data_IF_181748026039
#
_entry.id   IF_181748026039
#
_cell.length_a   1.000
_cell.length_b   1.000
_cell.length_c   1.000
_cell.angle_alpha   90.00
_cell.angle_beta   90.00
_cell.angle_gamma   90.00
#
_symmetry.space_group_name_H-M   'P 1'
#
loop_
_entity.id
_entity.type
_entity.pdbx_description
1 polymer ?
#
# COMPACT_ATOMS: atom_id res chain seq x y z
N UNK A 1 -25.04 0.45 18.75
CA UNK A 1 -23.61 0.84 18.18
C UNK A 1 -22.58 0.13 19.16
N UNK A 2 -22.95 0.14 20.41
CA UNK A 2 -21.26 -1.10 20.87
C UNK A 2 -21.21 -2.14 20.63
N UNK A 3 -22.02 -3.14 20.45
CA UNK A 3 -21.98 -3.93 19.44
C UNK A 3 -20.93 -4.20 18.20
N UNK A 4 -21.49 -3.29 17.97
CA UNK A 4 -21.37 -3.23 16.11
C UNK A 4 -19.46 -3.07 16.05
N UNK A 5 -19.37 -1.84 17.24
CA UNK A 5 -17.50 -1.47 17.25
C UNK A 5 -17.46 -2.83 17.70
N UNK A 6 -17.17 -3.29 18.81
CA UNK A 6 -16.88 -4.48 19.39
C UNK A 6 -16.56 -5.69 18.40
N UNK A 7 -17.21 -5.81 17.12
CA UNK A 7 -16.79 -6.54 15.79
C UNK A 7 -15.63 -6.24 14.99
N UNK A 8 -15.64 -4.52 15.17
CA UNK A 8 -14.44 -4.35 14.11
C UNK A 8 -13.15 -3.75 14.62
N UNK A 9 -13.33 -3.49 15.58
CA UNK A 9 -12.35 -3.42 16.86
C UNK A 9 -11.22 -4.45 17.35
N UNK A 10 -12.31 -5.39 17.71
CA UNK A 10 -11.57 -7.07 17.78
C UNK A 10 -10.17 -7.25 17.13
N UNK A 11 -10.55 -7.67 15.46
CA UNK A 11 -9.75 -8.42 14.64
C UNK A 11 -8.99 -7.26 14.14
N UNK A 12 -9.40 -5.52 14.40
CA UNK A 12 -8.02 -5.02 14.01
C UNK A 12 -7.09 -4.46 15.29
N UNK A 13 -7.26 -4.90 16.68
CA UNK A 13 -6.83 -5.07 17.55
C UNK A 13 -5.60 -5.93 17.84
N UNK A 14 -6.08 -7.66 17.30
CA UNK A 14 -5.58 -8.67 17.38
C UNK A 14 -4.62 -8.61 15.99
N UNK A 15 -4.74 -8.44 14.63
CA UNK A 15 -4.09 -8.08 14.18
C UNK A 15 -3.12 -6.97 14.32
N UNK A 16 -3.02 -5.96 14.76
CA UNK A 16 -2.09 -5.19 15.78
C UNK A 16 -1.38 -6.03 16.56
N UNK A 17 -1.66 -6.45 17.28
CA UNK A 17 -1.17 -7.56 18.21
C UNK A 17 -0.28 -8.53 17.44
N UNK A 18 -0.78 -9.04 16.40
CA UNK A 18 -0.23 -9.97 15.58
C UNK A 18 0.97 -8.95 15.35
N UNK A 19 0.97 -8.16 14.74
CA UNK A 19 2.16 -7.79 13.76
C UNK A 19 2.95 -6.89 14.74
N UNK A 20 2.76 -6.55 15.89
CA UNK A 20 3.29 -6.03 17.06
C UNK A 20 4.10 -7.35 17.38
N UNK A 21 4.02 -8.58 17.58
CA UNK A 21 4.27 -9.85 18.13
C UNK A 21 5.54 -10.28 16.79
N UNK A 22 4.89 -9.95 15.56
CA UNK A 22 5.79 -10.57 14.63
C UNK A 22 6.92 -9.50 14.64
N UNK A 23 6.73 -8.01 14.71
CA UNK A 23 7.69 -6.95 14.99
C UNK A 23 8.46 -7.27 15.70
N UNK A 24 8.48 -7.97 17.29
CA UNK A 24 9.35 -7.98 18.46
C UNK A 24 10.20 -8.89 18.11
N UNK A 25 9.55 -10.25 17.66
CA UNK A 25 10.15 -11.57 17.24
C UNK A 25 11.33 -11.68 16.28
N UNK A 26 10.90 -10.63 14.97
CA UNK A 26 11.89 -10.29 14.22
C UNK A 26 13.37 -9.18 14.53
N UNK A 27 13.07 -8.54 15.27
CA UNK A 27 13.77 -7.13 16.03
C UNK A 27 14.81 -8.35 17.41
N UNK A 28 14.77 -9.58 17.87
CA UNK A 28 15.46 -10.10 18.93
C UNK A 28 16.58 -11.18 18.73
N UNK A 29 17.12 -10.91 17.06
CA UNK A 29 17.90 -11.37 16.58
C UNK A 29 19.32 -11.06 16.46
N UNK A 30 20.74 -11.31 16.27
CA UNK A 30 21.50 -10.86 16.19
C UNK A 30 22.11 -10.39 14.20
N UNK A 31 22.07 -9.17 13.71
CA UNK A 31 22.06 -8.89 12.65
C UNK A 31 23.59 -9.78 12.17
N UNK A 32 23.23 -10.34 11.12
CA UNK A 32 24.66 -10.68 10.24
C UNK A 32 25.41 -9.64 9.47
N UNK A 33 26.44 -9.43 9.85
CA UNK A 33 27.79 -8.92 9.08
C UNK A 33 27.60 -8.76 7.51
N UNK A 34 26.97 -9.39 6.67
CA UNK A 34 26.85 -9.43 5.15
C UNK A 34 25.20 -8.81 4.68
N UNK A 35 25.07 -8.24 5.51
CA UNK A 35 23.11 -7.94 5.36
C UNK A 35 23.78 -6.50 4.89
N UNK A 36 23.19 -5.61 3.74
CA UNK A 36 23.01 -4.48 3.40
C UNK A 36 22.45 -3.41 3.98
N UNK A 37 21.29 -4.18 5.18
CA UNK A 37 20.68 -3.55 5.96
C UNK A 37 20.71 -3.83 7.21
N UNK A 38 20.50 -2.54 7.76
CA UNK A 38 20.28 -2.75 9.57
C UNK A 38 19.42 -2.14 10.22
N UNK A 39 19.23 -2.91 11.32
CA UNK A 39 17.55 -2.68 12.10
C UNK A 39 18.03 -1.28 12.69
N UNK A 40 17.00 -0.60 13.03
CA UNK A 40 17.08 0.91 13.44
C UNK A 40 15.63 1.30 14.77
N UNK A 41 15.66 1.12 15.51
CA UNK A 41 15.03 1.01 16.61
C UNK A 41 13.82 2.43 16.50
N UNK A 42 14.85 3.70 15.78
CA UNK A 42 14.40 4.87 15.46
C UNK A 42 12.82 5.05 14.46
N UNK A 43 13.40 3.97 13.28
CA UNK A 43 13.23 4.15 12.08
C UNK A 43 11.87 2.90 12.02
N UNK A 44 12.12 2.30 12.64
CA UNK A 44 11.37 0.98 12.77
C UNK A 44 10.09 1.66 13.72
N UNK A 45 10.64 1.86 14.67
CA UNK A 45 9.17 2.06 15.40
C UNK A 45 8.19 3.24 15.20
N UNK A 46 9.31 4.43 13.99
CA UNK A 46 8.55 5.95 13.23
C UNK A 46 7.74 4.84 12.58
N UNK A 47 8.15 3.61 11.44
CA UNK A 47 7.02 3.50 10.28
C UNK A 47 6.20 2.54 11.44
N UNK A 48 6.29 1.76 12.02
CA UNK A 48 4.91 0.80 12.93
C UNK A 48 4.26 1.79 13.26
N UNK A 49 4.77 2.61 14.25
CA UNK A 49 3.42 4.04 14.43
C UNK A 49 3.17 4.51 13.85
N UNK A 50 3.64 5.08 12.31
CA UNK A 50 2.80 5.60 11.68
C UNK A 50 1.69 5.04 10.94
N UNK A 51 2.11 3.50 10.64
CA UNK A 51 1.21 2.62 9.43
C UNK A 51 -0.11 2.23 10.24
N UNK A 52 0.32 2.15 11.95
CA UNK A 52 -1.01 1.84 12.99
C UNK A 52 -1.40 3.33 12.79
N UNK A 53 -1.32 4.42 13.20
CA UNK A 53 -1.62 5.42 13.55
C UNK A 53 -3.21 5.41 11.81
N UNK A 54 -2.53 5.44 10.94
CA UNK A 54 -2.76 5.66 9.52
C UNK A 54 -4.43 4.57 9.35
N UNK A 55 -3.83 3.39 10.18
CA UNK A 55 -4.80 2.37 10.03
C UNK A 55 -6.10 2.36 10.86
N UNK A 56 -5.96 2.75 11.88
CA UNK A 56 -6.25 3.09 13.04
C UNK A 56 -7.37 3.90 12.67
N UNK A 57 -7.00 5.39 12.53
CA UNK A 57 -7.50 6.80 11.60
C UNK A 57 -8.45 5.80 10.84
N UNK A 58 -7.81 5.07 9.75
CA UNK A 58 -8.99 5.02 8.99
C UNK A 58 -10.39 4.22 9.22
N UNK A 59 -10.35 3.39 10.29
CA UNK A 59 -11.28 2.51 11.20
C UNK A 59 -12.26 3.91 11.73
N UNK A 60 -11.47 5.12 12.13
CA UNK A 60 -12.56 6.02 13.42
C UNK A 60 -13.12 6.68 12.56
N UNK A 61 -12.26 7.19 10.98
CA UNK A 61 -13.31 8.08 10.53
C UNK A 61 -14.81 7.47 9.98
N UNK A 62 -15.69 7.94 10.03
CA UNK A 62 -16.85 7.85 10.00
C UNK A 62 -17.14 7.73 8.24
N UNK A 63 -17.74 6.53 7.64
CA UNK A 63 -17.51 6.23 6.57
C UNK A 63 -18.82 5.54 6.14
N UNK A 64 -19.90 6.15 5.33
CA UNK A 64 -21.17 5.70 5.07
C UNK A 64 -21.10 4.77 3.08
N UNK A 65 -21.41 3.86 2.55
CA UNK A 65 -21.85 3.80 1.22
C UNK A 65 -22.69 4.36 0.62
N UNK A 66 -22.56 5.11 -0.89
CA UNK A 66 -23.49 5.86 -0.81
C UNK A 66 -24.94 4.98 -1.12
N UNK A 67 -26.26 5.49 -0.71
CA UNK A 67 -27.43 4.96 -0.91
C UNK A 67 -27.59 4.77 -2.61
N UNK A 68 -29.14 4.20 -2.81
CA UNK A 68 -29.56 3.99 -4.40
C UNK A 68 -30.12 5.82 -4.18
N UNK A 69 -30.51 6.45 -3.39
CA UNK A 69 -30.94 7.36 -3.99
C UNK A 69 -29.92 9.06 -4.06
N UNK A 70 -28.89 8.59 -3.18
CA UNK A 70 -27.61 9.54 -3.62
C UNK A 70 -26.70 9.29 -5.23
N UNK A 71 -26.82 7.67 -5.29
CA UNK A 71 -26.62 7.44 -6.47
C UNK A 71 -26.81 8.53 -7.56
N UNK A 72 -28.37 7.83 -7.96
CA UNK A 72 -29.36 9.02 -8.21
C UNK A 72 -29.21 10.38 -8.63
N UNK A 73 -27.99 10.85 -8.10
CA UNK A 73 -28.09 12.94 -7.75
C UNK A 73 -26.41 12.86 -8.48
N UNK A 74 -25.65 11.49 -8.85
CA UNK A 74 -24.45 11.92 -9.21
C UNK A 74 -24.62 12.61 -10.52
N UNK A 75 -23.31 13.52 -10.75
CA UNK A 75 -23.36 14.18 -12.24
C UNK A 75 -21.93 14.07 -12.75
N UNK A 76 -22.29 13.58 -13.93
CA UNK A 76 -20.97 12.75 -14.87
C UNK A 76 -20.31 14.38 -15.18
N UNK A 77 -21.22 15.23 -15.08
CA UNK A 77 -20.42 16.51 -15.86
C UNK A 77 -19.24 17.08 -14.87
N UNK A 78 -19.39 16.88 -13.62
CA UNK A 78 -18.23 16.88 -12.18
C UNK A 78 -17.07 16.01 -12.40
N UNK A 79 -16.94 15.41 -13.57
CA UNK A 79 -16.00 14.23 -13.61
C UNK A 79 -14.72 15.32 -14.77
N UNK A 80 -13.71 14.78 -14.53
CA UNK A 80 -12.78 16.11 -15.52
C UNK A 80 -12.24 14.94 -16.24
N UNK A 81 -12.51 15.94 -17.78
CA UNK A 81 -12.12 14.85 -19.03
C UNK A 81 -11.28 13.95 -19.23
N UNK A 82 -9.87 14.15 -18.25
CA UNK A 82 -9.11 13.08 -17.89
C UNK A 82 -9.20 11.45 -17.54
N UNK A 83 -10.49 12.04 -16.33
CA UNK A 83 -11.34 10.15 -16.01
C UNK A 83 -12.68 10.21 -16.80
N UNK A 84 -12.96 10.96 -17.39
CA UNK A 84 -14.46 11.26 -17.75
C UNK A 84 -15.04 9.50 -18.54
N UNK A 85 -13.62 9.32 -19.03
CA UNK A 85 -13.51 7.72 -20.21
C UNK A 85 -13.71 6.83 -19.24
N UNK A 86 -13.60 6.68 -17.99
CA UNK A 86 -13.62 5.53 -17.22
C UNK A 86 -15.28 5.01 -16.71
N UNK A 87 -16.22 5.83 -16.58
CA UNK A 87 -17.37 6.19 -16.11
C UNK A 87 -17.96 5.04 -17.61
N UNK A 88 -17.70 4.60 -18.68
CA UNK A 88 -18.22 3.60 -19.17
C UNK A 88 -17.77 2.45 -18.97
N UNK A 89 -16.60 2.47 -18.68
CA UNK A 89 -15.86 0.97 -18.44
C UNK A 89 -16.38 0.05 -17.38
N UNK A 90 -17.08 -1.62 -17.39
CA UNK A 90 -17.14 -2.24 -16.75
C UNK A 90 -16.80 -3.55 -17.29
N UNK A 91 -16.09 -4.40 -16.57
CA UNK A 91 -15.58 -5.96 -17.40
C UNK A 91 -15.67 -6.23 -16.11
N UNK A 92 -15.58 -7.95 -15.92
CA UNK A 92 -16.17 -8.81 -14.73
C UNK A 92 -14.73 -9.63 -14.55
N UNK A 93 -13.74 -10.09 -16.08
CA UNK A 93 -12.77 -10.62 -15.89
C UNK A 93 -11.61 -9.67 -15.95
N UNK A 94 -11.90 -7.92 -16.42
CA UNK A 94 -10.58 -7.44 -15.55
C UNK A 94 -10.80 -7.14 -14.49
N UNK A 95 -11.93 -7.51 -13.79
CA UNK A 95 -12.04 -7.12 -12.38
C UNK A 95 -10.90 -8.40 -11.74
N UNK A 96 -11.51 -9.72 -12.52
CA UNK A 96 -10.54 -11.26 -11.62
C UNK A 96 -8.93 -11.03 -12.30
N UNK A 97 -8.86 -10.36 -13.55
CA UNK A 97 -7.48 -10.20 -13.71
C UNK A 97 -6.30 -9.54 -12.69
N UNK A 98 -7.17 -8.26 -12.49
CA UNK A 98 -6.69 -7.38 -11.61
C UNK A 98 -6.27 -7.91 -9.94
N UNK A 99 -7.16 -8.72 -9.24
CA UNK A 99 -7.08 -9.28 -8.45
C UNK A 99 -6.02 -10.61 -8.34
N UNK A 100 -5.72 -11.08 -9.88
CA UNK A 100 -5.12 -12.49 -9.91
C UNK A 100 -3.21 -11.67 -9.56
N UNK A 101 -3.36 -10.31 -10.29
CA UNK A 101 -2.12 -10.10 -10.48
C UNK A 101 -1.60 -9.07 -9.06
N UNK A 102 -2.91 -8.65 -8.44
CA UNK A 102 -2.46 -8.28 -6.62
C UNK A 102 -2.36 -8.95 -6.06
N UNK A 103 -2.35 -10.46 -5.91
CA UNK A 103 -2.27 -11.35 -5.02
C UNK A 103 -0.29 -11.93 -5.50
N UNK A 104 -0.69 -12.21 -6.87
CA UNK A 104 0.88 -12.65 -7.52
C UNK A 104 1.45 -11.36 -7.02
N UNK A 105 1.33 -10.06 -6.87
CA UNK A 105 2.34 -9.03 -6.52
C UNK A 105 2.70 -9.12 -4.96
N UNK A 106 1.85 -9.65 -3.91
CA UNK A 106 2.53 -9.50 -2.66
C UNK A 106 3.60 -10.81 -3.04
N UNK A 107 3.10 -11.90 -3.56
CA UNK A 107 3.88 -12.73 -3.25
C UNK A 107 5.13 -12.78 -3.70
N UNK A 108 5.38 -12.02 -5.17
CA UNK A 108 6.82 -11.45 -6.02
C UNK A 108 7.87 -11.61 -4.72
N UNK A 109 8.32 -10.49 -3.75
CA UNK A 109 9.12 -10.27 -2.59
C UNK A 109 9.52 -11.60 -2.28
N UNK A 110 9.01 -12.50 -1.88
CA UNK A 110 9.12 -14.11 -1.76
C UNK A 110 10.14 -14.75 -2.40
N UNK A 111 10.36 -14.23 -3.96
CA UNK A 111 11.06 -15.01 -5.17
C UNK A 111 12.87 -14.29 -4.37
N UNK A 112 12.77 -13.55 -3.99
CA UNK A 112 14.08 -12.97 -3.61
C UNK A 112 14.92 -14.49 -2.12
N UNK A 113 13.82 -15.05 -1.23
CA UNK A 113 14.39 -16.03 -0.52
C UNK A 113 15.16 -17.28 -1.53
N UNK A 114 14.68 -17.36 -2.76
CA UNK A 114 16.14 -18.13 -3.78
C UNK A 114 17.06 -17.79 -3.54
N UNK A 115 17.30 -16.24 -3.55
CA UNK A 115 19.15 -16.09 -3.12
C UNK A 115 19.19 -16.41 -1.86
N UNK A 116 20.59 -17.09 -1.49
CA UNK A 116 21.05 -17.72 -0.04
C UNK A 116 21.33 -16.29 0.87
N UNK A 117 21.58 -15.23 0.93
CA UNK A 117 22.24 -14.03 1.28
C UNK A 117 20.74 -13.34 2.03
N UNK A 118 20.14 -13.40 0.90
CA UNK A 118 18.54 -13.26 1.54
C UNK A 118 17.72 -14.29 2.43
N UNK A 119 18.12 -15.23 2.28
CA UNK A 119 17.33 -16.90 2.81
C UNK A 119 18.20 -16.02 4.74
N UNK A 120 19.12 -15.78 4.85
CA UNK A 120 20.07 -15.62 5.75
C UNK A 120 20.23 -14.47 6.56
N UNK A 121 19.65 -13.23 5.66
CA UNK A 121 19.05 -12.06 6.21
C UNK A 121 17.51 -12.20 6.03
N UNK A 122 16.80 -12.87 6.70
CA UNK A 122 15.33 -12.91 6.76
C UNK A 122 14.35 -12.41 7.46
N UNK A 123 15.03 -11.65 8.55
CA UNK A 123 14.61 -10.67 9.37
C UNK A 123 14.55 -9.40 8.98
N UNK A 124 15.76 -8.98 8.49
CA UNK A 124 15.36 -7.75 7.44
C UNK A 124 14.85 -7.95 6.57
N UNK A 125 14.59 -8.76 5.55
CA UNK A 125 13.61 -9.01 4.23
C UNK A 125 12.50 -8.98 4.69
N UNK A 126 11.98 -9.86 6.10
CA UNK A 126 10.57 -9.98 6.89
C UNK A 126 10.04 -8.44 6.95
N UNK A 127 11.09 -7.87 7.85
CA UNK A 127 10.15 -6.30 8.25
C UNK A 127 10.20 -5.55 7.48
N UNK A 128 11.55 -5.23 6.49
CA UNK A 128 11.43 -4.27 4.81
C UNK A 128 10.09 -4.64 4.14
N UNK A 129 9.62 -5.54 4.36
CA UNK A 129 8.60 -6.30 3.33
C UNK A 129 7.29 -6.17 4.20
N UNK A 130 6.81 -6.24 5.55
CA UNK A 130 6.09 -5.98 6.39
C UNK A 130 5.56 -4.61 6.23
N UNK A 131 6.29 -3.59 6.96
CA UNK A 131 6.70 -1.94 6.99
C UNK A 131 6.29 -1.61 5.34
N UNK A 132 6.75 -1.78 4.54
CA UNK A 132 6.20 -1.24 2.93
C UNK A 132 4.80 -1.34 2.89
N UNK A 133 4.45 -2.52 2.83
CA UNK A 133 3.10 -3.51 3.15
C UNK A 133 1.90 -2.59 3.97
N UNK A 134 2.19 -2.48 5.20
CA UNK A 134 1.71 -1.77 6.33
C UNK A 134 1.70 -0.39 5.85
N UNK A 135 2.46 -0.13 5.52
CA UNK A 135 2.39 1.94 5.25
C UNK A 135 1.92 1.98 4.18
N UNK A 136 2.02 1.13 3.38
CA UNK A 136 1.23 1.47 1.73
C UNK A 136 -0.68 0.69 2.25
N UNK A 137 -0.74 0.69 2.63
CA UNK A 137 -2.50 -0.34 3.25
C UNK A 137 -2.74 0.96 4.33
N UNK A 138 -1.88 1.04 4.83
CA UNK A 138 -2.65 2.58 6.23
C UNK A 138 -2.75 3.96 5.26
N UNK A 139 -2.09 4.04 4.66
CA UNK A 139 -2.37 5.35 3.20
C UNK A 139 -3.19 4.95 2.26
N UNK A 140 -3.25 3.87 1.72
CA UNK A 140 -4.57 4.10 1.27
C UNK A 140 -5.84 3.72 1.72
N UNK A 141 -6.11 3.44 2.83
CA UNK A 141 -7.26 2.95 3.18
C UNK A 141 -7.82 4.69 4.24
N UNK A 142 -6.66 5.22 4.56
CA UNK A 142 -7.22 6.53 5.18
C UNK A 142 -7.63 7.31 4.22
N UNK A 143 -6.99 7.51 3.29
CA UNK A 143 -6.91 8.50 1.82
C UNK A 143 -8.61 8.18 1.34
N UNK A 144 -8.58 6.84 1.10
CA UNK A 144 -9.87 6.24 0.59
C UNK A 144 -11.59 6.46 1.24
N UNK A 145 -10.94 6.63 2.91
CA UNK A 145 -12.48 7.06 3.49
C UNK A 145 -12.57 8.82 3.92
N UNK A 146 -11.08 9.25 3.97
CA UNK A 146 -11.53 10.82 3.68
C UNK A 146 -11.65 11.63 2.58
N UNK A 147 -11.10 10.65 1.30
CA UNK A 147 -11.40 11.29 -0.02
C UNK A 147 -13.12 10.80 0.02
N UNK A 148 -13.65 9.31 0.05
CA UNK A 148 -14.81 9.38 -0.42
C UNK A 148 -15.10 9.29 -1.50
N UNK A 149 -14.48 9.26 -2.50
CA UNK A 149 -14.60 9.45 -4.14
C UNK A 149 -15.21 8.31 -4.17
N UNK A 150 -16.91 8.31 -5.33
CA UNK A 150 -17.34 7.95 -5.78
C UNK A 150 -16.54 7.03 -7.16
N UNK A 151 -17.08 5.58 -7.00
CA UNK A 151 -16.25 5.36 -8.31
C UNK A 151 -16.43 4.93 -9.82
N UNK A 152 -16.30 4.99 -11.00
CA UNK A 152 -16.30 5.00 -12.39
C UNK A 152 -17.72 4.28 -12.26
N UNK A 153 -17.93 3.15 -12.11
CA UNK A 153 -19.27 2.13 -12.14
C UNK A 153 -20.41 2.81 -11.77
N UNK A 154 -20.31 3.72 -11.13
CA UNK A 154 -20.98 4.51 -10.26
C UNK A 154 -22.45 5.08 -11.32
N UNK A 155 -21.11 5.87 -12.41
CA UNK A 155 -21.73 6.85 -13.24
C UNK A 155 -22.54 6.12 -14.61
N UNK A 156 -22.22 5.24 -14.68
CA UNK A 156 -22.70 4.58 -16.06
C UNK A 156 -23.66 3.35 -15.80
N UNK A 157 -24.00 2.66 -17.08
CA UNK A 157 -25.21 1.84 -16.84
C UNK A 157 -24.98 0.20 -16.77
N UNK A 158 -23.34 -0.10 -16.90
CA UNK A 158 -23.02 -1.59 -17.26
C UNK A 158 -23.23 -2.08 -15.93
N UNK A 159 -22.62 -1.84 -14.79
CA UNK A 159 -22.95 -2.07 -13.51
C UNK A 159 -24.25 -2.31 -13.19
N UNK A 160 -24.52 -3.54 -12.47
CA UNK A 160 -26.03 -3.98 -12.02
C UNK A 160 -25.97 -2.86 -10.66
N UNK A 161 -27.45 -2.49 -10.33
CA UNK A 161 -27.64 -1.85 -9.42
C UNK A 161 -27.49 -2.61 -7.70
N UNK A 162 -27.19 -3.90 -8.31
CA UNK A 162 -26.96 -5.00 -6.79
C UNK A 162 -25.03 -4.53 -6.38
N UNK A 163 -24.32 -4.37 -7.43
CA UNK A 163 -22.98 -4.09 -8.02
C UNK A 163 -22.70 -2.58 -7.18
N UNK A 164 -23.65 -1.54 -7.60
CA UNK A 164 -23.19 0.05 -7.16
C UNK A 164 -23.48 0.07 -6.05
N UNK A 165 -24.70 -0.91 -4.96
CA UNK A 165 -25.12 -0.71 -3.62
C UNK A 165 -23.71 -1.48 -2.32
N UNK A 166 -22.51 -1.89 -3.61
CA UNK A 166 -21.30 -2.49 -2.20
C UNK A 166 -20.94 -1.27 -1.68
N UNK A 167 -20.20 -1.99 -0.21
CA UNK A 167 -19.76 -1.28 0.29
C UNK A 167 -18.37 -0.27 0.00
N UNK A 168 -17.82 -0.65 -0.33
CA UNK A 168 -17.36 -0.15 -0.97
C UNK A 168 -17.33 0.50 -2.25
N UNK A 169 -18.36 1.50 -2.23
CA UNK A 169 -18.73 2.25 -3.64
C UNK A 169 -18.30 3.40 -4.22
N UNK A 170 -17.66 4.13 -2.67
CA UNK A 170 -17.30 5.55 -2.55
C UNK A 170 -15.38 5.50 -1.93
N UNK A 171 -15.04 4.34 -2.26
CA UNK A 171 -13.58 4.13 -2.15
C UNK A 171 -12.92 3.84 -3.51
N UNK A 172 -12.38 5.16 -4.00
CA UNK A 172 -11.92 5.14 -5.45
C UNK A 172 -10.44 5.22 -5.67
N UNK A 173 -10.44 6.75 -4.85
CA UNK A 173 -9.54 7.38 -4.16
C UNK A 173 -8.51 6.79 -3.52
N UNK A 174 -7.31 6.28 -3.50
CA UNK A 174 -6.63 6.17 -4.81
C UNK A 174 -6.47 4.35 -4.67
N UNK A 175 -5.86 3.81 -5.95
CA UNK A 175 -5.84 2.76 -6.35
C UNK A 175 -5.45 1.68 -5.04
N UNK A 176 -6.22 0.66 -4.10
CA UNK A 176 -5.46 -0.36 -3.30
C UNK A 176 -4.33 -1.20 -4.31
N UNK A 177 -5.56 -1.35 -5.30
CA UNK A 177 -4.68 -2.87 -5.92
C UNK A 177 -3.39 -2.08 -6.64
N UNK A 178 -3.33 -0.74 -7.31
CA UNK A 178 -2.26 -0.57 -8.21
C UNK A 178 -0.90 -0.21 -7.14
N UNK A 179 -1.60 0.68 -5.94
CA UNK A 179 -0.56 0.67 -5.21
C UNK A 179 0.44 -0.73 -4.32
N UNK A 180 -0.85 -1.37 -4.02
CA UNK A 180 0.00 -2.85 -3.03
C UNK A 180 0.72 -3.48 -4.30
N UNK A 181 0.24 -3.46 -5.73
CA UNK A 181 1.28 -4.33 -6.63
C UNK A 181 2.60 -3.33 -6.66
N UNK A 182 2.42 -2.31 -6.66
CA UNK A 182 3.58 -1.08 -7.16
C UNK A 182 4.71 -1.28 -6.42
N UNK A 183 4.06 -1.05 -4.61
CA UNK A 183 5.09 -1.28 -3.59
C UNK A 183 5.80 -2.90 -3.18
N UNK A 184 5.33 -3.87 -3.94
CA UNK A 184 5.44 -4.81 -3.84
C UNK A 184 6.95 -5.01 -4.89
N UNK A 185 6.45 -4.65 -6.32
CA UNK A 185 7.21 -4.98 -6.99
C UNK A 185 8.38 -4.28 -6.83
N UNK A 186 8.52 -3.13 -6.87
CA UNK A 186 9.36 -2.24 -6.85
C UNK A 186 10.26 -2.40 -5.31
N UNK A 187 9.63 -2.81 -4.16
CA UNK A 187 10.28 -3.22 -3.03
C UNK A 187 11.32 -4.53 -3.75
N UNK A 188 10.93 -5.48 -4.21
CA UNK A 188 11.47 -6.73 -4.47
C UNK A 188 12.60 -6.18 -5.64
N UNK A 189 12.51 -5.38 -6.39
CA UNK A 189 13.25 -4.52 -7.48
C UNK A 189 14.67 -4.42 -6.42
N UNK A 190 14.24 -2.91 -5.62
CA UNK A 190 15.11 -2.42 -4.84
C UNK A 190 16.10 -3.09 -3.98
N UNK A 191 15.23 -4.49 -3.27
CA UNK A 191 15.68 -5.07 -2.64
C UNK A 191 17.03 -6.07 -3.13
N UNK A 192 16.57 -6.57 -4.48
CA UNK A 192 17.71 -7.85 -5.27
C UNK A 192 18.94 -6.75 -5.69
N UNK A 193 18.40 -5.41 -5.77
CA UNK A 193 19.93 -4.44 -6.61
C UNK A 193 20.79 -4.30 -5.28
N UNK A 194 20.26 -4.39 -3.81
CA UNK A 194 21.15 -4.25 -2.74
C UNK A 194 21.91 -5.17 -2.18
N UNK A 195 21.49 -6.42 -2.85
CA UNK A 195 21.77 -7.46 -2.39
C UNK A 195 23.09 -7.73 -3.47
N UNK A 196 22.48 -7.98 -4.60
CA UNK A 196 23.13 -8.08 -5.74
C UNK A 196 23.70 -6.87 -6.72
N UNK A 197 24.59 -6.19 -6.39
CA UNK A 197 25.17 -5.22 -7.01
C UNK A 197 25.41 -5.12 -8.43
N UNK A 198 25.43 -4.73 -9.16
CA UNK A 198 25.83 -4.95 -10.44
C UNK A 198 25.33 -6.16 -11.38
N UNK A 199 24.47 -6.85 -10.80
CA UNK A 199 23.58 -8.07 -11.17
C UNK A 199 23.09 -7.46 -13.09
N UNK A 200 23.13 -8.60 -13.93
CA UNK A 200 22.82 -8.47 -15.35
C UNK A 200 21.33 -8.44 -15.35
N UNK A 201 20.90 -9.42 -13.84
CA UNK A 201 19.48 -9.55 -13.88
C UNK A 201 18.51 -8.03 -13.78
N UNK A 202 19.51 -7.39 -13.22
CA UNK A 202 18.51 -6.35 -12.30
C UNK A 202 17.38 -5.32 -12.99
N UNK A 203 18.04 -4.97 -14.89
CA UNK A 203 17.15 -4.70 -15.62
C UNK A 203 16.11 -4.48 -16.25
N UNK A 204 15.80 -6.26 -16.07
CA UNK A 204 14.70 -6.93 -16.32
C UNK A 204 13.90 -7.09 -14.98
N UNK A 205 13.81 -6.89 -13.94
CA UNK A 205 13.64 -7.01 -12.57
C UNK A 205 12.99 -5.99 -12.48
N UNK A 206 13.89 -4.65 -12.40
CA UNK A 206 12.98 -3.19 -12.63
C UNK A 206 12.36 -3.49 -13.82
N UNK A 207 12.04 -4.03 -15.07
CA UNK A 207 11.27 -3.60 -16.34
C UNK A 207 9.99 -4.87 -15.58
N UNK A 208 10.35 -5.30 -15.43
CA UNK A 208 8.88 -6.22 -14.15
C UNK A 208 7.94 -4.95 -13.14
N UNK A 209 8.62 -4.37 -12.35
CA UNK A 209 8.63 -3.65 -11.31
C UNK A 209 7.91 -2.65 -11.93
N UNK A 210 7.89 -2.06 -13.29
CA UNK A 210 7.34 -0.93 -13.80
C UNK A 210 5.65 -1.77 -14.55
N UNK A 211 6.21 -2.83 -14.74
CA UNK A 211 4.83 -3.13 -16.02
C UNK A 211 3.99 -4.33 -15.39
N UNK A 212 3.96 -4.73 -14.25
CA UNK A 212 3.62 -5.36 -13.39
C UNK A 212 2.03 -4.38 -12.66
N UNK A 213 2.08 -3.61 -11.63
CA UNK A 213 1.72 -2.70 -11.56
C UNK A 213 0.65 -1.48 -12.24
N UNK A 214 1.51 -1.58 -13.58
CA UNK A 214 0.82 -0.35 -15.07
C UNK A 214 -0.38 -1.39 -15.07
N UNK A 215 0.05 -3.05 -15.61
CA UNK A 215 -0.87 -3.68 -16.01
C UNK A 215 -1.80 -4.17 -15.00
N UNK A 216 -2.04 -4.15 -13.58
CA UNK A 216 -2.54 -4.32 -12.84
C UNK A 216 -3.79 -2.55 -12.55
N UNK A 217 -3.38 -1.77 -13.03
CA UNK A 217 -3.86 -0.51 -13.35
C UNK A 217 -4.70 -0.19 -14.45
N UNK A 218 -4.44 -1.32 -15.46
CA UNK A 218 -5.05 -0.91 -17.08
C UNK A 218 -6.82 -2.10 -16.49
N UNK A 219 -6.14 -3.54 -16.02
CA UNK A 219 -7.37 -3.59 -15.57
C UNK A 219 -8.21 -3.29 -14.55
N UNK A 220 -7.54 -2.17 -14.07
CA UNK A 220 -8.76 -1.70 -13.08
C UNK A 220 -9.64 -0.52 -13.38
N UNK A 221 -8.42 0.01 -14.41
CA UNK A 221 -9.44 1.14 -15.71
C UNK A 221 -10.79 0.06 -16.54
N UNK A 222 -10.07 -0.39 -17.19
CA UNK A 222 -11.13 -1.70 -17.84
C UNK A 222 -12.43 -1.97 -17.10
N UNK A 223 -11.94 -2.53 -15.89
CA UNK A 223 -13.36 -3.33 -15.20
C UNK A 223 -14.06 -1.62 -14.11
N UNK A 224 -14.06 -0.74 -14.79
CA UNK A 224 -14.62 0.06 -14.30
C UNK A 224 -14.43 1.06 -12.67
N UNK A 225 -13.51 0.46 -12.10
CA UNK A 225 -12.86 0.31 -10.60
C UNK A 225 -12.69 1.45 -10.12
N UNK A 226 -11.55 1.99 -10.93
CA UNK A 226 -10.46 3.80 -10.53
C UNK A 226 -10.65 3.83 -11.73
N UNK A 227 -10.63 5.36 -11.47
CA UNK A 227 -10.87 6.56 -12.48
C UNK A 227 -9.02 6.73 -12.99
N UNK A 228 -8.88 7.13 -14.09
CA UNK A 228 -7.06 7.36 -14.33
C UNK A 228 -6.08 7.84 -13.04
N UNK A 229 -6.92 8.99 -12.76
CA UNK A 229 -5.78 9.95 -11.58
C UNK A 229 -5.68 8.80 -10.44
N UNK A 230 -6.64 8.32 -9.85
CA UNK A 230 -6.58 7.53 -8.80
C UNK A 230 -6.26 6.04 -9.09
N UNK A 231 -5.38 5.63 -10.62
CA UNK A 231 -4.28 4.52 -10.81
C UNK A 231 -3.14 5.54 -10.60
N UNK A 232 -3.11 6.14 -11.24
CA UNK A 232 -1.35 6.89 -11.03
C UNK A 232 -0.81 7.62 -10.17
N UNK A 233 -2.04 8.05 -8.90
CA UNK A 233 -1.81 8.72 -7.73
C UNK A 233 -1.27 6.78 -6.97
N UNK A 234 -1.94 6.32 -6.70
CA UNK A 234 -1.61 4.26 -6.51
C UNK A 234 -0.57 4.08 -6.45
N UNK A 235 -0.34 4.19 -8.06
CA UNK A 235 1.56 4.02 -9.06
C UNK A 235 2.76 5.03 -7.91
N UNK A 236 2.51 5.51 -7.87
CA UNK A 236 3.62 7.08 -7.83
C UNK A 236 3.36 6.18 -5.88
N UNK A 237 2.22 6.47 -5.48
CA UNK A 237 2.58 6.01 -3.67
C UNK A 237 3.39 5.04 -3.50
N UNK A 238 2.58 3.80 -4.35
CA UNK A 238 3.46 2.51 -3.78
C UNK A 238 5.07 2.36 -4.23
N UNK A 239 5.20 2.88 -5.31
CA UNK A 239 6.68 3.00 -5.84
C UNK A 239 7.58 3.53 -5.06
N UNK A 240 7.01 5.16 -4.77
CA UNK A 240 7.75 4.95 -3.61
C UNK A 240 8.36 4.78 -2.56
N UNK A 241 6.86 4.13 -1.95
CA UNK A 241 7.50 2.90 -0.78
C UNK A 241 7.91 1.95 -0.66
N UNK A 242 7.59 1.57 -2.19
CA UNK A 242 9.02 0.20 -2.03
C UNK A 242 10.01 0.45 -2.34
N UNK A 243 10.95 1.99 -3.09
CA UNK A 243 12.16 1.94 -2.86
C UNK A 243 12.42 2.84 -1.71
N UNK A 244 11.52 4.10 -0.91
CA UNK A 244 11.71 4.31 0.13
C UNK A 244 12.28 3.78 1.52
N UNK A 245 11.23 2.29 1.54
CA UNK A 245 11.84 1.74 3.12
C UNK A 245 12.72 1.12 3.21
N UNK A 246 13.36 0.26 1.75
CA UNK A 246 14.68 -0.53 2.02
C UNK A 246 15.70 0.70 1.95
N UNK A 247 15.80 1.74 1.44
CA UNK A 247 17.06 3.31 1.17
C UNK A 247 16.92 3.60 2.36
N UNK A 248 15.71 3.38 3.50
CA UNK A 248 16.02 4.05 5.07
C UNK A 248 16.95 3.31 5.95
N UNK A 249 16.94 1.57 5.65
CA UNK A 249 17.44 0.93 6.28
C UNK A 249 19.08 0.70 5.72
N UNK A 250 19.63 0.46 5.05
CA UNK A 250 20.79 0.19 4.16
C UNK A 250 21.55 0.92 5.53
N UNK A 251 22.46 0.19 5.17
CA UNK A 251 23.70 0.37 6.27
C UNK A 251 24.58 1.85 5.82
N UNK A 252 24.26 2.01 4.54
CA UNK A 252 25.11 3.42 4.14
C UNK A 252 23.90 4.39 4.34
N UNK A 253 22.39 4.33 4.56
CA UNK A 253 21.82 5.54 4.70
C UNK A 253 22.28 6.60 5.60
N UNK A 254 22.20 7.44 4.81
CA UNK A 254 22.19 9.26 4.77
C UNK A 254 21.23 9.77 5.55
N UNK A 255 20.32 8.93 5.57
CA UNK A 255 18.66 9.74 5.91
C UNK A 255 18.36 9.07 7.18
N UNK A 256 17.79 9.98 8.45
CA UNK A 256 17.73 9.48 9.84
C UNK A 256 16.67 10.24 10.24
N UNK A 257 14.84 9.29 10.21
CA UNK A 257 13.87 9.31 10.85
C UNK A 257 13.67 9.50 12.18
N UNK A 258 13.22 10.42 12.45
CA UNK A 258 12.40 10.52 13.99
C UNK A 258 11.02 10.88 14.52
N UNK A 259 10.39 10.25 15.38
CA UNK A 259 9.58 11.31 16.24
C UNK A 259 9.75 11.03 17.32
N UNK A 260 9.33 12.66 17.63
CA UNK A 260 9.65 12.81 19.03
C UNK A 260 7.95 13.34 19.76
N UNK A 261 7.54 12.66 20.79
CA UNK A 261 6.14 13.35 21.23
C UNK A 261 6.96 14.13 22.78
N UNK A 262 6.48 15.73 22.72
CA UNK A 262 7.46 17.24 23.29
C UNK A 262 5.83 16.43 24.43
N UNK A 263 6.66 17.43 25.76
CA UNK A 263 5.79 17.13 26.84
C UNK A 263 4.56 17.84 26.92
N UNK A 264 4.61 18.91 25.38
CA UNK A 264 3.41 19.76 25.53
C UNK A 264 2.34 18.61 24.49
N UNK A 265 2.04 17.18 24.48
CA UNK A 265 1.31 16.32 23.33
C UNK A 265 1.68 16.94 22.35
N UNK A 266 2.44 17.71 21.47
CA UNK A 266 2.52 17.48 20.41
C UNK A 266 3.74 16.43 19.44
N UNK A 267 3.23 15.82 18.60
CA UNK A 267 4.19 14.73 17.90
C UNK A 267 4.95 15.84 16.72
N UNK A 268 6.19 15.85 16.54
CA UNK A 268 7.40 15.97 15.94
C UNK A 268 7.53 14.79 15.27
N UNK A 269 7.94 14.91 13.92
CA UNK A 269 8.69 14.53 12.78
C UNK A 269 10.08 15.39 12.64
N UNK A 270 11.17 14.72 12.46
CA UNK A 270 12.53 15.16 12.34
C UNK A 270 13.36 14.16 10.82
N UNK A 271 13.46 14.65 10.37
CA UNK A 271 14.06 14.20 9.07
C UNK A 271 15.37 14.68 8.85
N UNK A 272 16.40 13.83 9.26
CA UNK A 272 18.34 14.26 9.69
C UNK A 272 18.76 13.95 7.82
N UNK A 273 19.68 14.48 7.53
CA UNK A 273 20.21 14.13 6.14
C UNK A 273 21.85 14.52 6.58
N UNK A 274 22.45 13.29 6.79
CA UNK A 274 24.12 13.20 6.90
C UNK A 274 24.58 13.60 5.65
N UNK A 275 25.50 14.39 5.53
CA UNK A 275 26.43 14.73 4.34
C UNK A 275 27.78 14.07 4.01
#
# INVERSE_FOLDING_TARGET
>A
MLLTMHRIIEPVIRFLLSVIIIVSVLVGGQEKNTSPYSFSKNIDLTIAGISSGLLIGSVLVDYSPMSKENISTLNPENISSYDSKAMNNWDLNSIKMSDILLYSSIAVPALLLADERVRDDYRNFSLLWAESLFLTLGITNLTKVLVSRPRPYMYGDKASEEYKLKKDNRKSFFSGHTSISAVSCFLMASMYDDYNPNSKLSPYLWAGAYFTPALTAYYRYDAGKHFPSDLVAGYLVGSVVGVLIPKLHTKSSKINVGLTLQTSGKLRTHLFYRF
#
